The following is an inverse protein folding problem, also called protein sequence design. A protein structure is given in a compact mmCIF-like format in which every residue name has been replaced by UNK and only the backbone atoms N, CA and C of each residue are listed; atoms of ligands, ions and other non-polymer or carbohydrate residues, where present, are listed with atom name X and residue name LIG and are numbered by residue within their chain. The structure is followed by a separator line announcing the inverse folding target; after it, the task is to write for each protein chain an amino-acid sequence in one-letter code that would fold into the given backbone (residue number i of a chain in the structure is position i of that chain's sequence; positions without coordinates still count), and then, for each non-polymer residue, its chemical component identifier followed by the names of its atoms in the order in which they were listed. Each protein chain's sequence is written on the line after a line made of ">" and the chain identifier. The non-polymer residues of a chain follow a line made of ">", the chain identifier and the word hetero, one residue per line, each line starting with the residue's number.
data_IF_168285748449
#
_entry.id   IF_168285748449
#
_cell.length_a   1.000
_cell.length_b   1.000
_cell.length_c   1.000
_cell.angle_alpha   90.00
_cell.angle_beta   90.00
_cell.angle_gamma   90.00
#
_symmetry.space_group_name_H-M   'P 1'
#
loop_
_entity.id
_entity.type
_entity.pdbx_description
1 polymer ?
#
# COMPACT_ATOMS: atom_id res chain seq x y z
N UNK A 1 9.70 8.88 8.44
CA UNK A 1 10.30 8.29 6.72
C UNK A 1 9.18 8.68 5.93
N UNK A 2 9.53 9.28 5.05
CA UNK A 2 8.34 9.67 3.71
C UNK A 2 8.28 8.33 2.75
N UNK A 3 6.70 8.26 2.81
CA UNK A 3 6.50 6.98 2.02
C UNK A 3 5.94 7.88 0.46
N UNK A 4 5.76 7.81 -0.06
CA UNK A 4 5.39 7.82 -1.32
C UNK A 4 4.74 6.77 -2.45
N UNK A 5 3.88 7.27 -3.65
CA UNK A 5 3.45 6.05 -4.33
C UNK A 5 3.52 6.76 -5.90
N UNK A 6 3.40 5.57 -6.35
CA UNK A 6 3.01 5.50 -8.66
C UNK A 6 2.18 5.31 -9.19
N UNK A 7 2.11 5.91 -10.17
CA UNK A 7 0.72 6.13 -11.51
C UNK A 7 1.38 6.00 -12.12
N UNK A 8 1.44 4.84 -13.86
CA UNK A 8 1.89 5.63 -15.03
C UNK A 8 0.90 5.04 -16.43
N UNK A 9 1.27 5.95 -17.57
CA UNK A 9 0.78 5.34 -18.88
C UNK A 9 2.32 5.09 -19.92
N UNK A 10 1.89 3.54 -20.02
CA UNK A 10 2.15 2.82 -21.47
C UNK A 10 3.82 3.09 -22.09
N UNK A 11 4.48 1.79 -21.93
CA UNK A 11 5.33 1.20 -22.63
C UNK A 11 5.92 -0.42 -22.57
N UNK A 12 7.01 -0.70 -23.06
CA UNK A 12 6.93 -2.14 -23.31
C UNK A 12 7.94 -3.26 -22.73
N UNK A 13 8.37 -2.91 -21.54
CA UNK A 13 8.60 -3.78 -20.42
C UNK A 13 8.45 -3.29 -19.44
N UNK A 14 7.65 -2.00 -19.10
CA UNK A 14 7.09 -0.95 -18.23
C UNK A 14 6.46 -2.07 -17.12
N UNK A 15 6.05 -1.57 -16.23
CA UNK A 15 4.88 -2.00 -15.38
C UNK A 15 3.96 -0.86 -15.78
N UNK A 16 3.10 -1.19 -16.40
CA UNK A 16 1.57 -0.36 -17.13
C UNK A 16 0.61 -0.34 -15.69
N UNK A 17 0.32 0.57 -14.53
CA UNK A 17 -0.24 0.72 -13.94
C UNK A 17 -1.50 1.10 -14.52
N UNK A 18 -3.01 0.64 -13.95
CA UNK A 18 -4.30 1.19 -14.81
C UNK A 18 -4.40 2.25 -13.86
N UNK A 19 -4.97 3.48 -14.23
CA UNK A 19 -5.60 4.57 -13.57
C UNK A 19 -6.88 3.43 -12.52
N UNK A 20 -6.66 3.73 -11.21
CA UNK A 20 -7.76 2.81 -10.36
C UNK A 20 -7.19 1.79 -9.37
N UNK A 21 -5.84 1.48 -10.16
CA UNK A 21 -5.54 0.02 -9.51
C UNK A 21 -4.99 0.82 -7.83
N UNK A 22 -4.03 0.14 -7.03
CA UNK A 22 -3.82 0.45 -5.79
C UNK A 22 -2.12 0.80 -6.16
N UNK A 23 -2.09 1.71 -5.43
CA UNK A 23 -0.96 2.66 -5.71
C UNK A 23 0.11 1.74 -4.83
N UNK A 24 1.09 1.66 -5.73
CA UNK A 24 2.25 1.07 -5.01
C UNK A 24 3.09 2.13 -4.02
N UNK A 25 3.38 1.35 -2.57
CA UNK A 25 4.07 1.99 -1.31
C UNK A 25 5.65 2.01 -1.94
N UNK A 26 6.46 3.10 -1.47
CA UNK A 26 7.86 3.52 -1.91
C UNK A 26 8.13 3.29 -0.42
N UNK A 27 9.21 3.14 -0.06
CA UNK A 27 10.39 3.30 0.70
C UNK A 27 11.08 4.71 0.86
N UNK A 28 11.65 4.66 -0.22
CA UNK A 28 12.74 5.73 -0.63
C UNK A 28 12.78 6.16 -2.19
N UNK A 29 12.16 7.36 -2.54
CA UNK A 29 12.36 7.60 -3.95
C UNK A 29 13.38 9.20 -4.37
N UNK A 30 14.31 9.32 -4.97
CA UNK A 30 15.40 10.00 -4.97
C UNK A 30 15.21 10.47 -6.08
N UNK A 31 15.20 11.68 -6.15
CA UNK A 31 14.75 12.97 -7.61
C UNK A 31 16.22 13.03 -8.56
N UNK A 32 16.27 12.37 -9.55
CA UNK A 32 17.00 12.95 -10.89
C UNK A 32 16.59 13.48 -11.79
N UNK A 33 17.72 14.24 -12.30
CA UNK A 33 17.84 14.97 -13.97
C UNK A 33 18.62 14.52 -14.53
N UNK A 34 18.19 14.18 -15.47
CA UNK A 34 19.11 13.80 -16.57
C UNK A 34 19.69 14.94 -17.31
N UNK A 35 20.52 15.42 -17.82
CA UNK A 35 20.97 16.85 -19.09
C UNK A 35 21.07 15.44 -20.37
N UNK A 36 20.85 15.99 -21.06
CA UNK A 36 20.91 15.42 -22.68
C UNK A 36 21.67 16.10 -23.37
N UNK A 37 22.79 16.88 -23.78
CA UNK A 37 23.18 18.19 -24.50
C UNK A 37 23.05 17.11 -26.05
N UNK A 38 22.82 16.44 -26.41
CA UNK A 38 23.13 16.00 -27.46
C UNK A 38 21.81 15.98 -28.54
N UNK A 39 20.47 16.17 -27.52
CA UNK A 39 19.31 16.12 -28.14
C UNK A 39 18.68 17.62 -28.04
N UNK A 40 18.77 18.47 -29.44
CA UNK A 40 18.30 19.38 -29.41
C UNK A 40 16.75 20.05 -29.53
N UNK A 41 16.49 19.22 -27.96
CA UNK A 41 15.14 19.44 -27.12
C UNK A 41 15.14 19.88 -25.94
N UNK A 42 14.05 20.84 -25.64
CA UNK A 42 14.33 21.13 -24.17
C UNK A 42 13.82 20.12 -23.22
N UNK A 43 13.96 18.54 -23.73
CA UNK A 43 13.98 17.24 -22.91
C UNK A 43 14.41 17.01 -21.80
N UNK A 44 14.54 17.66 -20.38
CA UNK A 44 15.13 17.73 -19.77
C UNK A 44 14.52 16.05 -18.77
N UNK A 45 15.01 14.77 -19.12
CA UNK A 45 14.13 13.70 -18.69
C UNK A 45 14.19 13.44 -17.22
N UNK A 46 13.38 13.79 -16.50
CA UNK A 46 13.15 14.02 -15.00
C UNK A 46 12.92 12.36 -14.23
N UNK A 47 13.58 11.83 -13.64
CA UNK A 47 12.95 10.22 -13.21
C UNK A 47 12.94 10.19 -11.61
N UNK A 48 12.65 9.26 -10.92
CA UNK A 48 13.34 9.13 -10.23
C UNK A 48 13.46 7.38 -9.49
N UNK A 49 14.54 7.68 -9.03
CA UNK A 49 14.92 5.83 -8.42
C UNK A 49 14.35 5.69 -7.16
N UNK A 50 13.69 4.55 -7.67
CA UNK A 50 12.54 4.57 -6.04
C UNK A 50 12.87 3.02 -5.71
N UNK A 51 13.09 2.37 -4.07
CA UNK A 51 12.73 1.25 -3.74
C UNK A 51 11.58 1.04 -2.46
N UNK A 52 10.67 -0.46 -3.06
CA UNK A 52 9.39 -0.40 -2.97
C UNK A 52 9.17 -1.07 -1.83
N UNK A 53 8.31 -0.90 -1.15
CA UNK A 53 7.64 -1.58 0.18
C UNK A 53 7.45 -3.38 0.32
N UNK A 54 7.40 -4.02 -1.50
CA UNK A 54 6.84 -5.35 -1.63
C UNK A 54 7.12 -5.29 -3.41
N UNK A 55 8.23 -5.84 -3.69
CA UNK A 55 9.28 -6.32 -4.96
C UNK A 55 7.76 -6.16 -6.05
N UNK A 56 8.32 -5.89 -7.22
CA UNK A 56 7.51 -6.52 -8.30
C UNK A 56 8.13 -7.18 -9.08
N UNK A 57 7.68 -8.42 -9.28
CA UNK A 57 8.45 -9.40 -10.30
C UNK A 57 9.83 -9.69 -9.77
N UNK A 58 10.10 -9.90 -7.91
CA UNK A 58 11.03 -9.76 -7.30
C UNK A 58 11.91 -8.89 -7.27
N UNK A 59 11.88 -7.84 -7.91
CA UNK A 59 12.57 -6.67 -7.55
C UNK A 59 12.01 -5.37 -6.98
N UNK A 60 13.22 -5.08 -5.73
CA UNK A 60 12.54 -3.16 -5.14
C UNK A 60 12.91 -2.55 -5.74
N UNK A 61 14.02 -2.41 -6.43
CA UNK A 61 14.06 -1.11 -6.78
C UNK A 61 13.75 -0.88 -8.52
N UNK A 62 13.49 -0.02 -8.97
CA UNK A 62 12.53 0.63 -10.05
C UNK A 62 13.12 2.46 -10.51
N UNK A 63 12.94 2.17 -11.69
CA UNK A 63 13.19 4.18 -12.21
C UNK A 63 11.69 4.31 -13.01
N UNK A 64 11.69 5.21 -12.45
CA UNK A 64 10.09 5.78 -13.07
C UNK A 64 9.91 7.32 -13.22
N UNK A 65 9.78 7.52 -14.39
CA UNK A 65 9.60 9.03 -15.10
C UNK A 65 8.50 9.92 -14.34
N UNK A 66 9.33 11.00 -14.19
CA UNK A 66 7.94 11.96 -13.64
C UNK A 66 7.02 12.55 -14.27
N UNK A 67 6.85 12.57 -16.10
CA UNK A 67 6.09 12.41 -16.93
C UNK A 67 5.05 11.69 -16.60
N UNK A 68 5.52 10.91 -16.68
CA UNK A 68 4.02 9.46 -16.38
C UNK A 68 3.54 9.26 -15.04
N UNK A 69 4.08 9.69 -13.82
CA UNK A 69 4.30 8.98 -12.45
C UNK A 69 3.42 10.56 -11.82
N UNK A 70 2.61 10.50 -10.99
CA UNK A 70 2.59 10.96 -9.63
C UNK A 70 2.71 10.39 -8.43
N UNK A 71 3.18 11.16 -7.78
CA UNK A 71 3.99 10.75 -6.31
C UNK A 71 3.46 11.80 -5.21
N UNK A 72 2.66 11.16 -4.33
CA UNK A 72 2.23 11.42 -3.30
C UNK A 72 2.54 10.89 -2.26
N UNK A 73 2.51 11.57 -1.19
CA UNK A 73 2.71 11.24 0.16
C UNK A 73 1.64 10.14 0.27
N UNK A 74 2.05 8.94 1.02
CA UNK A 74 1.13 7.49 1.37
C UNK A 74 0.58 8.33 2.87
N UNK A 75 -0.80 7.49 3.31
CA UNK A 75 -1.19 7.48 4.02
C UNK A 75 -0.21 6.85 5.40
N UNK A 76 -0.29 7.49 6.28
CA UNK A 76 0.68 7.18 7.68
C UNK A 76 0.50 5.67 8.08
N UNK A 77 -0.60 5.14 7.38
CA UNK A 77 -1.01 3.71 8.06
C UNK A 77 -0.96 2.58 6.86
N UNK A 78 -0.73 1.80 7.22
CA UNK A 78 -0.81 0.65 6.14
C UNK A 78 -0.45 -1.17 6.85
N UNK A 79 -0.94 -2.17 6.23
CA UNK A 79 -0.45 -3.03 6.94
C UNK A 79 -0.30 -4.11 5.91
N UNK A 80 0.89 -5.14 6.26
CA UNK A 80 1.25 -5.99 5.83
C UNK A 80 0.73 -7.48 5.93
N UNK A 81 0.55 -8.48 5.16
CA UNK A 81 0.33 -9.34 6.07
C UNK A 81 1.56 -10.03 5.96
N UNK A 82 2.49 -10.87 6.80
CA UNK A 82 3.25 -11.45 7.37
C UNK A 82 3.38 -13.28 6.89
N UNK A 83 1.92 -13.83 7.35
CA UNK A 83 1.67 -15.01 6.99
C UNK A 83 0.13 -14.90 5.91
N UNK A 84 -0.21 -16.03 5.44
CA UNK A 84 -1.77 -16.07 4.96
C UNK A 84 -2.90 -15.88 5.70
N UNK A 85 -3.76 -14.99 5.72
CA UNK A 85 -4.60 -14.50 7.07
C UNK A 85 -5.85 -14.18 6.05
N UNK A 86 -7.19 -14.79 7.12
CA UNK A 86 -8.42 -14.16 6.54
C UNK A 86 -8.87 -12.94 7.59
N UNK A 87 -8.57 -11.74 6.65
CA UNK A 87 -9.94 -10.49 6.93
C UNK A 87 -10.84 -10.60 6.42
N UNK A 88 -11.31 -10.00 7.79
CA UNK A 88 -12.64 -10.45 8.35
C UNK A 88 -13.70 -9.37 8.83
N UNK A 89 -15.32 -9.10 8.78
CA UNK A 89 -15.63 -8.07 9.58
C UNK A 89 -15.87 -8.07 11.24
N UNK A 90 -16.16 -9.17 11.39
CA UNK A 90 -15.91 -9.49 12.61
C UNK A 90 -15.23 -10.53 13.12
N UNK A 91 -14.45 -10.56 14.66
CA UNK A 91 -13.57 -10.79 15.47
C UNK A 91 -14.02 -12.62 15.69
N UNK A 92 -14.66 -13.41 14.57
CA UNK A 92 -15.10 -14.83 15.22
C UNK A 92 -14.10 -15.48 14.24
N UNK A 93 -14.42 -16.79 14.21
CA UNK A 93 -14.31 -17.71 13.37
C UNK A 93 -14.44 -18.09 12.28
N UNK A 94 -13.82 -18.10 10.80
CA UNK A 94 -13.89 -17.72 9.83
C UNK A 94 -15.12 -18.70 8.97
N UNK A 95 -15.39 -20.17 9.43
CA UNK A 95 -16.19 -20.76 9.50
C UNK A 95 -17.57 -20.01 9.60
N UNK A 96 -17.65 -19.06 10.85
CA UNK A 96 -19.19 -18.06 11.05
C UNK A 96 -19.23 -17.10 10.10
N UNK A 97 -18.53 -17.01 8.76
CA UNK A 97 -18.59 -15.85 8.00
C UNK A 97 -18.59 -16.28 6.75
N UNK A 98 -19.87 -15.52 6.12
CA UNK A 98 -20.14 -15.81 4.82
C UNK A 98 -18.99 -15.16 3.63
N UNK A 99 -19.02 -15.53 2.49
CA UNK A 99 -17.60 -15.27 2.04
C UNK A 99 -17.80 -13.30 1.34
N UNK A 100 -18.99 -12.65 1.49
CA UNK A 100 -18.79 -11.25 1.77
C UNK A 100 -18.17 -11.05 2.42
N UNK A 101 -18.10 -11.30 4.42
CA UNK A 101 -17.78 -10.67 5.11
C UNK A 101 -16.37 -11.10 5.85
N UNK A 102 -15.48 -11.52 4.68
CA UNK A 102 -14.31 -12.14 4.62
C UNK A 102 -13.11 -12.20 3.58
N UNK A 103 -12.29 -11.92 3.40
CA UNK A 103 -11.14 -11.85 2.36
C UNK A 103 -10.14 -12.32 2.65
N UNK A 104 -9.28 -13.40 1.49
CA UNK A 104 -7.74 -13.67 1.67
C UNK A 104 -7.03 -12.54 1.41
N UNK A 105 -5.64 -12.15 2.51
CA UNK A 105 -4.86 -11.65 2.52
C UNK A 105 -3.55 -12.18 2.67
N UNK A 106 -3.02 -12.44 1.55
CA UNK A 106 -1.30 -13.02 1.49
C UNK A 106 -0.39 -12.29 1.65
N UNK A 107 0.76 -12.74 1.97
CA UNK A 107 2.12 -11.93 1.94
C UNK A 107 2.91 -11.44 0.62
N UNK A 108 2.34 -12.31 0.02
CA UNK A 108 2.38 -12.12 -1.94
C UNK A 108 1.23 -10.49 -2.48
N UNK A 109 0.32 -9.71 -1.32
CA UNK A 109 -0.48 -9.12 -1.72
C UNK A 109 0.11 -8.05 -1.41
N UNK A 110 -0.48 -6.66 -2.19
CA UNK A 110 0.18 -5.38 -2.21
C UNK A 110 -0.45 -4.97 -0.64
N UNK A 111 0.16 -4.39 0.02
CA UNK A 111 0.13 -3.57 1.79
C UNK A 111 -1.62 -2.80 1.24
N UNK A 112 -2.64 -3.20 2.23
CA UNK A 112 -3.46 -2.69 2.52
C UNK A 112 -3.73 -1.46 3.07
N UNK A 113 -3.45 -0.43 2.43
CA UNK A 113 -3.40 1.22 3.08
C UNK A 113 -5.09 1.15 3.63
N UNK A 114 -5.12 1.98 5.09
CA UNK A 114 -5.62 2.18 6.18
C UNK A 114 -5.79 4.30 6.25
N UNK A 115 -6.83 3.72 7.07
CA UNK A 115 -7.20 5.75 7.23
C UNK A 115 -6.72 5.74 8.64
N UNK A 116 -7.17 4.35 9.72
CA UNK A 116 -6.54 4.16 11.34
C UNK A 116 -6.57 2.78 11.36
N UNK A 117 -5.75 2.21 12.02
CA UNK A 117 -5.73 1.10 12.76
C UNK A 117 -5.59 1.00 14.27
N UNK A 118 -6.35 0.09 15.12
CA UNK A 118 -6.78 0.14 16.29
C UNK A 118 -5.80 -0.60 16.94
N UNK A 119 -5.34 -0.72 18.31
CA UNK A 119 -4.67 -1.88 18.69
C UNK A 119 -5.37 -2.97 18.70
N UNK A 120 -4.25 -4.01 19.37
CA UNK A 120 -5.02 -5.41 19.11
C UNK A 120 -5.79 -6.08 20.41
N UNK A 121 -7.10 -6.10 20.43
CA UNK A 121 -7.80 -6.49 20.56
C UNK A 121 -8.40 -7.88 20.73
N UNK A 122 -8.53 -9.01 21.44
CA UNK A 122 -8.80 -10.18 21.33
C UNK A 122 -7.90 -10.74 19.85
N UNK A 123 -6.57 -10.52 20.57
CA UNK A 123 -5.41 -11.29 19.32
C UNK A 123 -5.91 -10.82 17.42
N UNK A 124 -6.78 -9.58 17.70
CA UNK A 124 -7.50 -9.36 16.53
C UNK A 124 -7.04 -8.10 16.54
N UNK A 125 -6.30 -7.68 15.11
CA UNK A 125 -6.55 -5.80 14.98
C UNK A 125 -7.85 -4.99 14.13
N UNK A 126 -8.20 -4.22 14.85
CA UNK A 126 -9.28 -3.42 14.01
C UNK A 126 -8.20 -2.26 12.88
N UNK A 127 -8.96 -2.50 11.93
CA UNK A 127 -8.45 -0.98 11.04
C UNK A 127 -9.91 -0.58 10.16
N UNK A 128 -9.41 0.79 9.22
CA UNK A 128 -10.45 1.01 8.18
C UNK A 128 -9.71 1.47 7.08
N UNK A 129 -9.90 0.44 6.06
CA UNK A 129 -9.21 0.51 4.47
C UNK A 129 -9.59 2.19 4.41
N UNK A 130 -9.08 2.63 3.35
CA UNK A 130 -9.09 3.72 2.42
C UNK A 130 -9.94 3.38 1.25
N UNK A 131 -10.03 2.33 0.79
CA UNK A 131 -10.63 1.49 -0.28
C UNK A 131 -11.09 0.70 -0.37
N UNK A 132 -12.82 0.82 -0.12
CA UNK A 132 -13.49 -0.29 0.25
C UNK A 132 -13.22 -1.66 -0.37
N UNK A 133 -13.29 -2.91 0.46
CA UNK A 133 -13.62 -3.62 -0.31
C UNK A 133 -15.17 -4.35 -0.25
N UNK A 134 -15.91 -4.19 -1.44
CA UNK A 134 -16.89 -4.84 -1.13
C UNK A 134 -17.80 -3.79 -0.31
N UNK A 135 -17.59 -2.66 -0.23
CA UNK A 135 -18.47 -1.50 -0.35
C UNK A 135 -17.64 -1.15 1.35
N UNK A 136 -17.28 -2.47 2.41
CA UNK A 136 -16.98 -1.73 3.43
C UNK A 136 -15.51 -1.78 3.82
N UNK A 137 -15.51 -0.95 4.82
CA UNK A 137 -14.43 -0.29 4.95
C UNK A 137 -13.76 -0.63 6.19
N UNK A 138 -14.22 -1.13 7.25
CA UNK A 138 -13.66 -1.74 8.49
C UNK A 138 -13.99 -3.43 8.44
N UNK A 139 -12.45 -3.54 8.99
CA UNK A 139 -12.00 -4.71 9.09
C UNK A 139 -11.38 -5.45 10.40
N UNK A 140 -11.14 -6.43 10.97
CA UNK A 140 -10.39 -7.19 11.54
C UNK A 140 -9.24 -7.98 10.84
N UNK A 141 -8.26 -8.05 11.21
CA UNK A 141 -7.32 -9.04 10.93
C UNK A 141 -6.51 -9.44 12.56
N UNK A 142 -6.08 -10.91 12.00
CA UNK A 142 -5.32 -11.49 13.24
C UNK A 142 -3.74 -11.06 13.42
N UNK A 143 -3.26 -10.47 14.80
CA UNK A 143 -3.00 -9.61 15.06
C UNK A 143 -0.97 -10.24 14.52
N UNK A 144 -0.71 -11.88 14.62
CA UNK A 144 0.45 -12.37 14.30
C UNK A 144 0.54 -12.53 13.11
N UNK A 145 -0.55 -12.28 11.71
CA UNK A 145 -0.30 -12.50 10.70
C UNK A 145 -0.31 -11.38 10.05
N UNK A 146 -0.04 -9.72 10.46
CA UNK A 146 0.09 -8.58 9.77
C UNK A 146 0.99 -8.08 10.52
N UNK A 147 1.73 -7.12 10.21
CA UNK A 147 2.37 -6.09 10.70
C UNK A 147 1.75 -4.32 9.94
N UNK A 148 1.86 -3.75 11.08
CA UNK A 148 1.17 -2.34 10.38
C UNK A 148 2.08 -1.06 10.88
N UNK A 149 1.93 -0.77 9.37
CA UNK A 149 2.94 0.26 9.58
C UNK A 149 2.52 1.63 9.26
N UNK A 150 2.92 2.62 10.44
CA UNK A 150 2.46 3.83 10.29
C UNK A 150 2.40 4.48 11.83
N UNK A 151 1.53 5.65 12.00
CA UNK A 151 1.38 6.53 13.39
C UNK A 151 -0.17 5.52 14.04
N UNK A 152 0.09 4.53 14.69
CA UNK A 152 -1.35 4.43 15.68
C UNK A 152 -1.95 5.59 16.21
N UNK A 153 -3.17 5.43 15.32
CA UNK A 153 -4.07 6.31 15.85
C UNK A 153 -5.27 5.70 16.41
N UNK A 154 -5.18 6.62 18.04
CA UNK A 154 -6.26 5.81 18.83
C UNK A 154 -5.72 4.85 19.97
N UNK A 155 -5.00 5.20 21.14
CA UNK A 155 -5.32 4.36 22.02
C UNK A 155 -6.76 4.33 22.17
N UNK A 156 -7.89 4.10 22.62
CA UNK A 156 -9.57 3.60 23.28
C UNK A 156 -8.75 4.50 24.73
N UNK A 157 -9.39 5.95 24.07
CA UNK A 157 -10.04 6.49 25.44
C UNK A 157 -10.49 6.18 26.56
N UNK A 158 -10.46 5.75 27.98
CA UNK A 158 -11.40 4.89 28.46
C UNK A 158 -12.43 5.70 28.90
N UNK A 159 -14.10 5.72 28.46
CA UNK A 159 -15.18 6.40 28.88
C UNK A 159 -14.94 6.58 30.61
N UNK A 160 -14.75 8.00 30.77
CA UNK A 160 -14.75 7.91 31.73
C UNK A 160 -16.73 8.10 32.54
#
# INVERSE_FOLDING_TARGET
>A
MLKKRVSNQAGSDDINFRPGETPLLIRRADRHRQFNPSLNRDEDTSFFEIELVKPIKGFYNWVVFEDHTAIEDAPNNYIIATNSTIVKLRPVDHAQLKEDEKFQFLPEHQPLLANWVAGAENKHVRFELMQPRNGIRNWFAFSEHIEVHGQPIMSPTPAS
#
